data_IF_368320135154
#
_entry.id   IF_368320135154
#
_cell.length_a   1.000
_cell.length_b   1.000
_cell.length_c   1.000
_cell.angle_alpha   90.00
_cell.angle_beta   90.00
_cell.angle_gamma   90.00
#
_symmetry.space_group_name_H-M   'P 1'
#
loop_
_entity.id
_entity.type
_entity.pdbx_description
1 polymer ?
#
# COMPACT_ATOMS: atom_id res chain seq x y z
N UNK A 1 -35.86 -0.73 3.45
CA UNK A 1 -33.84 -0.42 2.96
C UNK A 1 -33.44 -1.31 4.51
N UNK A 2 -33.23 -2.13 4.57
CA UNK A 2 -32.48 -2.84 5.61
C UNK A 2 -31.10 -2.58 5.69
N UNK A 3 -30.83 -1.65 6.97
CA UNK A 3 -29.35 -0.96 7.85
C UNK A 3 -28.93 -1.99 8.35
N UNK A 4 -28.18 -2.88 7.94
CA UNK A 4 -27.42 -3.53 8.55
C UNK A 4 -26.60 -2.76 8.91
N UNK A 5 -26.45 -3.48 10.41
CA UNK A 5 -25.21 -2.39 10.95
C UNK A 5 -23.81 -2.78 10.64
N UNK A 6 -22.67 -1.64 10.87
CA UNK A 6 -21.23 -1.54 10.06
C UNK A 6 -20.95 -2.51 11.41
N UNK A 7 -20.14 -3.63 11.50
CA UNK A 7 -19.61 -4.18 12.22
C UNK A 7 -17.74 -3.71 12.15
N UNK A 8 -17.29 -2.98 12.75
CA UNK A 8 -15.93 -3.06 13.25
C UNK A 8 -15.35 -4.30 13.55
N UNK A 9 -14.51 -4.25 12.46
CA UNK A 9 -13.55 -5.73 13.04
C UNK A 9 -11.89 -4.95 13.45
N UNK A 10 -12.10 -5.66 14.86
CA UNK A 10 -10.54 -5.23 15.81
C UNK A 10 -9.55 -6.16 14.83
N UNK A 11 -8.94 -5.71 14.05
CA UNK A 11 -7.58 -6.59 13.04
C UNK A 11 -6.80 -6.78 14.61
N UNK A 12 -6.68 -7.90 15.26
CA UNK A 12 -6.11 -8.67 16.29
C UNK A 12 -4.70 -9.24 15.75
N UNK A 13 -3.95 -8.55 16.36
CA UNK A 13 -2.16 -9.22 16.15
C UNK A 13 -2.07 -10.97 16.20
N UNK A 14 -2.04 -11.25 14.88
CA UNK A 14 -1.21 -12.87 15.02
C UNK A 14 0.14 -12.73 15.47
N UNK A 15 0.10 -12.59 16.54
CA UNK A 15 1.25 -12.68 17.46
C UNK A 15 2.58 -13.71 16.87
N UNK A 16 2.88 -14.34 16.05
CA UNK A 16 3.89 -14.98 15.83
C UNK A 16 3.86 -14.97 13.76
N UNK A 17 4.42 -13.70 13.43
CA UNK A 17 4.71 -13.70 12.48
C UNK A 17 6.79 -13.40 12.18
N UNK A 18 7.60 -14.65 11.85
CA UNK A 18 8.83 -13.80 11.74
C UNK A 18 9.21 -12.81 9.95
N UNK A 19 7.69 -11.96 9.64
CA UNK A 19 8.46 -11.18 8.97
C UNK A 19 9.88 -10.45 9.14
N UNK A 20 10.87 -10.76 8.00
CA UNK A 20 12.11 -10.36 8.08
C UNK A 20 11.83 -8.94 7.90
N UNK A 21 12.88 -7.95 9.06
CA UNK A 21 12.11 -6.85 8.96
C UNK A 21 12.44 -6.34 7.79
N UNK A 22 11.27 -5.40 7.74
CA UNK A 22 10.95 -4.94 5.81
C UNK A 22 11.49 -3.44 6.66
N UNK A 23 12.20 -3.05 7.84
CA UNK A 23 12.24 -1.60 8.25
C UNK A 23 11.07 -0.59 8.75
N UNK A 24 11.43 -0.11 9.24
CA UNK A 24 9.88 1.03 9.56
C UNK A 24 9.31 1.47 8.61
N UNK A 25 7.82 1.45 8.52
CA UNK A 25 7.22 2.43 7.66
C UNK A 25 7.51 3.75 6.69
N UNK A 26 8.31 4.56 7.68
CA UNK A 26 9.41 5.88 6.82
C UNK A 26 10.53 5.28 6.08
N UNK A 27 10.70 4.20 6.46
CA UNK A 27 11.65 3.97 5.66
C UNK A 27 11.32 3.50 4.31
N UNK A 28 10.53 2.74 4.24
CA UNK A 28 9.85 2.11 3.04
C UNK A 28 9.03 3.33 2.06
N UNK A 29 8.81 4.16 3.35
CA UNK A 29 8.21 5.29 2.17
C UNK A 29 9.22 6.20 1.69
N UNK A 30 10.66 6.70 2.47
CA UNK A 30 11.39 7.65 2.16
C UNK A 30 12.28 6.24 1.15
N UNK A 31 12.53 5.03 0.79
CA UNK A 31 12.74 4.29 -0.40
C UNK A 31 11.83 4.58 -1.44
N UNK A 32 10.61 4.61 -1.22
CA UNK A 32 9.33 4.74 -2.39
C UNK A 32 9.61 6.23 -3.38
N UNK A 33 10.12 7.46 -2.46
CA UNK A 33 10.27 8.38 -2.89
C UNK A 33 11.82 8.79 -3.32
N UNK A 34 12.72 8.25 -3.13
CA UNK A 34 13.93 8.03 -3.76
C UNK A 34 14.21 7.40 -5.07
N UNK A 35 13.09 6.30 -5.07
CA UNK A 35 13.02 5.30 -6.94
C UNK A 35 12.17 6.40 -7.70
N UNK A 36 12.05 7.63 -7.23
CA UNK A 36 11.14 8.29 -8.33
C UNK A 36 9.29 7.97 -8.09
N UNK A 37 9.06 7.44 -7.12
CA UNK A 37 7.63 6.75 -6.91
C UNK A 37 6.54 8.38 -5.52
N UNK A 38 6.77 9.41 -6.33
CA UNK A 38 6.06 10.71 -5.90
C UNK A 38 4.76 10.58 -6.32
N UNK A 39 4.22 11.41 -5.18
CA UNK A 39 2.39 11.80 -5.49
C UNK A 39 2.40 12.37 -7.00
N UNK A 40 1.35 12.09 -7.69
CA UNK A 40 1.12 12.51 -9.31
C UNK A 40 2.32 11.84 -10.22
N UNK A 41 2.94 10.89 -9.60
CA UNK A 41 3.61 9.81 -11.04
C UNK A 41 2.64 9.32 -10.92
N UNK A 42 2.96 8.83 -12.69
CA UNK A 42 1.90 7.87 -13.62
C UNK A 42 3.19 6.67 -13.19
N UNK A 43 2.34 5.66 -13.22
CA UNK A 43 2.57 3.89 -13.23
C UNK A 43 2.07 3.25 -14.32
N UNK A 44 2.40 1.61 -14.25
CA UNK A 44 1.85 0.97 -13.93
C UNK A 44 2.19 -0.22 -13.33
N UNK A 45 0.65 -1.12 -12.97
CA UNK A 45 0.63 -2.37 -12.38
C UNK A 45 -0.15 -3.54 -13.17
N UNK A 46 1.28 -3.93 -13.79
CA UNK A 46 1.62 -5.19 -14.74
C UNK A 46 0.98 -4.18 -15.85
N UNK A 47 -0.07 -4.37 -16.25
CA UNK A 47 -1.30 -3.84 -17.70
C UNK A 47 -1.92 -2.43 -16.84
N UNK A 48 -1.96 -2.36 -15.85
CA UNK A 48 -3.08 -1.36 -15.68
C UNK A 48 -2.60 -0.01 -14.82
N UNK A 49 -2.63 0.79 -15.78
CA UNK A 49 -2.37 2.31 -15.77
C UNK A 49 -3.22 2.52 -14.31
N UNK A 50 -1.94 3.76 -13.96
CA UNK A 50 -2.06 4.20 -12.55
C UNK A 50 -1.55 5.74 -12.13
N UNK A 51 -1.72 6.66 -11.09
CA UNK A 51 -1.23 6.98 -10.72
C UNK A 51 -1.04 7.10 -9.07
N UNK A 52 0.40 7.43 -8.28
CA UNK A 52 0.67 7.29 -7.11
C UNK A 52 -0.15 8.38 -6.42
N UNK A 53 -1.09 8.02 -5.45
CA UNK A 53 -2.22 9.32 -4.84
C UNK A 53 -1.72 9.29 -3.44
N UNK A 54 -0.65 8.27 -2.80
CA UNK A 54 -0.23 8.84 -1.65
C UNK A 54 0.66 7.70 -0.90
N UNK A 55 1.03 7.44 0.14
CA UNK A 55 1.72 6.32 0.78
C UNK A 55 0.84 5.56 1.91
N UNK A 56 0.62 4.56 2.04
CA UNK A 56 0.39 3.30 2.99
C UNK A 56 1.23 3.67 4.50
N UNK A 57 0.34 4.42 5.54
CA UNK A 57 1.32 3.86 6.92
C UNK A 57 0.48 2.88 7.93
N UNK A 58 -0.15 2.14 7.23
CA UNK A 58 -0.91 0.85 8.00
C UNK A 58 0.34 0.11 8.46
N UNK A 59 0.37 -0.23 9.93
CA UNK A 59 1.31 -0.75 10.11
C UNK A 59 1.33 -2.57 10.47
N UNK A 60 -0.11 -2.77 10.21
CA UNK A 60 -0.49 -4.36 10.19
C UNK A 60 -1.86 -4.50 9.04
N UNK A 61 -1.71 -5.75 8.94
CA UNK A 61 -2.68 -6.68 8.11
C UNK A 61 -1.38 -6.95 7.06
N UNK A 62 -2.15 -7.78 6.04
CA UNK A 62 -1.37 -8.69 4.97
C UNK A 62 -0.84 -7.70 3.73
N UNK A 63 -1.08 -6.35 3.66
CA UNK A 63 -0.57 -5.65 3.02
C UNK A 63 -0.09 -4.17 3.86
N UNK A 64 0.80 -4.49 4.79
CA UNK A 64 1.59 -3.18 5.71
C UNK A 64 2.20 -2.53 5.00
N UNK A 65 2.35 -1.01 5.37
CA UNK A 65 2.92 -0.02 4.57
C UNK A 65 4.26 -0.27 4.79
N UNK A 66 4.82 -1.24 5.60
CA UNK A 66 6.36 -1.55 5.45
C UNK A 66 6.92 -2.48 4.07
N UNK A 67 5.76 -2.97 3.55
CA UNK A 67 5.86 -4.29 2.48
C UNK A 67 5.29 -3.37 1.37
N UNK A 68 3.82 -2.43 1.54
CA UNK A 68 3.36 -2.20 0.38
C UNK A 68 3.06 -0.79 0.41
N UNK A 69 4.25 -0.10 0.44
CA UNK A 69 4.11 1.79 0.58
C UNK A 69 3.35 2.44 0.12
N UNK A 70 3.10 1.94 -1.26
CA UNK A 70 2.56 2.88 -2.23
C UNK A 70 0.92 3.11 -2.16
N UNK A 71 0.20 3.72 -2.06
CA UNK A 71 -1.04 4.00 -2.87
C UNK A 71 -1.77 4.61 -3.98
N UNK A 72 -1.55 4.11 -4.55
CA UNK A 72 -2.40 3.73 -6.39
C UNK A 72 -3.18 4.34 -6.60
N UNK A 73 -3.99 5.18 -7.62
CA UNK A 73 -5.44 5.18 -8.12
C UNK A 73 -5.88 4.67 -9.30
N UNK A 74 -6.34 3.28 -9.70
CA UNK A 74 -6.49 3.00 -10.90
C UNK A 74 -8.13 3.27 -11.48
N UNK A 75 -8.29 2.73 -12.55
CA UNK A 75 -9.51 2.68 -12.77
C UNK A 75 -10.52 1.66 -12.00
N UNK A 76 -9.96 1.04 -11.18
CA UNK A 76 -10.52 0.01 -10.26
C UNK A 76 -10.82 0.61 -8.87
N UNK A 77 -10.30 1.54 -8.58
CA UNK A 77 -10.13 2.37 -6.98
C UNK A 77 -8.76 2.31 -6.80
N UNK A 78 -8.45 2.67 -5.16
CA UNK A 78 -7.51 2.46 -4.73
C UNK A 78 -6.65 1.79 -4.69
N UNK A 79 -5.39 1.08 -4.56
CA UNK A 79 -4.62 0.23 -3.83
C UNK A 79 -3.37 0.38 -3.08
N UNK A 80 -2.83 -0.39 -2.42
CA UNK A 80 -2.02 -0.90 -1.94
C UNK A 80 -0.68 -1.52 -2.86
N UNK A 81 0.72 -0.90 -3.02
CA UNK A 81 1.22 -1.77 -3.83
C UNK A 81 2.63 -1.41 -3.01
N UNK A 82 3.38 -3.09 -3.42
CA UNK A 82 4.94 -2.94 -3.55
C UNK A 82 5.85 -1.91 -4.40
N UNK A 83 6.85 -2.16 -3.95
CA UNK A 83 7.78 -1.34 -5.26
C UNK A 83 8.30 -2.47 -6.42
N UNK A 84 7.99 -3.58 -6.15
CA UNK A 84 8.12 -4.88 -6.96
C UNK A 84 7.21 -4.78 -7.92
N UNK A 85 5.43 -4.67 -7.49
CA UNK A 85 4.46 -4.44 -8.81
C UNK A 85 4.33 -3.23 -9.25
N UNK A 86 4.88 -2.50 -9.30
CA UNK A 86 4.94 -0.83 -9.72
C UNK A 86 6.20 -0.80 -10.63
N UNK A 87 5.65 -0.22 -11.62
CA UNK A 87 6.51 0.52 -12.87
C UNK A 87 6.40 1.72 -13.70
N UNK A 88 7.34 2.36 -13.63
CA UNK A 88 7.31 3.89 -14.75
C UNK A 88 6.49 3.82 -15.27
N UNK A 89 5.26 4.20 -15.73
CA UNK A 89 4.44 4.26 -16.84
C UNK A 89 5.36 5.07 -18.41
#
# INVERSE_FOLDING_TARGET
MSTQPLSVIEGKRSGNCPHPWHGSVEHAVNRAIRAGYRVGRRVRIGHIAGCVVGYNIGHFGRFSGASYPLLVRTEFGVTKCSLAEVAAA
#
